data_IF_194969944031
#
_entry.id   IF_194969944031
#
_cell.length_a   1.000
_cell.length_b   1.000
_cell.length_c   1.000
_cell.angle_alpha   90.00
_cell.angle_beta   90.00
_cell.angle_gamma   90.00
#
_symmetry.space_group_name_H-M   'P 1'
#
loop_
_entity.id
_entity.type
_entity.pdbx_description
1 polymer ?
#
# COMPACT_ATOMS: atom_id res chain seq x y z
N UNK A 1 -43.08 -44.90 -37.75
CA UNK A 1 -43.59 -43.98 -37.29
C UNK A 1 -42.79 -43.49 -35.77
N UNK A 2 -42.60 -41.99 -35.95
CA UNK A 2 -41.77 -41.07 -34.56
C UNK A 2 -40.73 -42.13 -33.46
N UNK A 3 -39.52 -41.84 -33.91
CA UNK A 3 -38.49 -41.97 -32.83
C UNK A 3 -38.70 -40.89 -31.59
N UNK A 4 -38.92 -41.11 -30.12
CA UNK A 4 -39.10 -40.18 -29.23
C UNK A 4 -37.57 -39.26 -29.05
N UNK A 5 -36.81 -38.29 -29.34
CA UNK A 5 -35.50 -37.84 -28.76
C UNK A 5 -35.89 -37.67 -27.16
N UNK A 6 -34.84 -38.28 -26.59
CA UNK A 6 -34.06 -38.28 -25.49
C UNK A 6 -33.26 -37.08 -25.27
N UNK A 7 -34.08 -36.57 -24.75
CA UNK A 7 -33.55 -34.88 -24.40
C UNK A 7 -32.35 -35.30 -23.38
N UNK A 8 -31.01 -35.39 -23.55
CA UNK A 8 -30.04 -35.04 -22.60
C UNK A 8 -29.43 -33.49 -22.34
N UNK A 9 -30.11 -33.30 -20.62
CA UNK A 9 -29.70 -32.16 -20.68
C UNK A 9 -28.36 -32.64 -20.07
N UNK A 10 -27.23 -31.85 -21.07
CA UNK A 10 -25.75 -31.54 -20.85
C UNK A 10 -26.04 -30.16 -19.55
N UNK A 11 -26.16 -30.85 -18.47
CA UNK A 11 -25.61 -30.14 -17.43
C UNK A 11 -24.29 -29.11 -17.61
N UNK A 12 -24.54 -28.02 -18.34
CA UNK A 12 -22.58 -27.39 -18.59
C UNK A 12 -22.61 -26.58 -17.19
N UNK A 13 -21.93 -27.62 -16.23
CA UNK A 13 -21.42 -26.75 -15.06
C UNK A 13 -20.41 -25.85 -15.96
N UNK A 14 -20.54 -24.62 -15.95
CA UNK A 14 -19.89 -23.29 -16.27
C UNK A 14 -18.65 -23.18 -14.71
N UNK A 15 -17.85 -23.65 -15.07
CA UNK A 15 -16.53 -23.49 -13.87
C UNK A 15 -16.13 -22.09 -14.70
N UNK A 16 -16.83 -21.02 -13.84
CA UNK A 16 -16.00 -19.82 -14.43
C UNK A 16 -14.57 -19.40 -13.35
N UNK A 17 -13.79 -20.45 -14.23
CA UNK A 17 -12.04 -20.30 -13.47
C UNK A 17 -12.13 -18.55 -13.75
N UNK A 18 -12.09 -18.06 -12.64
CA UNK A 18 -11.60 -16.58 -12.19
C UNK A 18 -9.97 -16.98 -12.37
N UNK A 19 -9.26 -16.84 -13.27
CA UNK A 19 -8.14 -16.56 -13.51
C UNK A 19 -7.67 -15.71 -12.60
N UNK A 20 -7.84 -16.15 -11.14
CA UNK A 20 -6.74 -14.97 -9.96
C UNK A 20 -5.77 -15.42 -10.93
N UNK A 21 -5.12 -14.41 -11.32
CA UNK A 21 -3.71 -14.00 -12.12
C UNK A 21 -3.56 -13.67 -10.72
N UNK A 22 -2.27 -15.09 -10.13
CA UNK A 22 -1.05 -14.55 -9.10
C UNK A 22 -0.56 -14.51 -10.63
N UNK A 23 -0.50 -12.96 -10.51
CA UNK A 23 0.78 -11.96 -11.50
C UNK A 23 1.89 -12.44 -10.09
N UNK A 24 3.15 -13.09 -10.17
CA UNK A 24 4.55 -13.12 -9.31
C UNK A 24 4.07 -11.65 -8.70
N UNK A 25 4.67 -11.51 -7.77
CA UNK A 25 4.42 -10.34 -6.53
C UNK A 25 6.49 -9.88 -7.44
N UNK A 26 6.30 -8.79 -8.16
CA UNK A 26 7.58 -8.77 -8.76
C UNK A 26 7.85 -7.39 -7.59
N UNK A 27 8.96 -7.51 -7.03
CA UNK A 27 9.49 -6.20 -6.12
C UNK A 27 9.58 -4.90 -7.35
N UNK A 28 9.37 -4.03 -6.89
CA UNK A 28 9.56 -2.88 -7.70
C UNK A 28 10.59 -1.97 -7.87
N UNK A 29 10.87 -1.07 -8.37
CA UNK A 29 12.35 0.00 -8.43
C UNK A 29 11.87 0.98 -8.60
N UNK A 30 12.02 2.49 -8.13
CA UNK A 30 11.43 3.53 -7.91
C UNK A 30 12.86 4.41 -7.12
N UNK A 31 13.45 5.31 -8.46
CA UNK A 31 14.58 6.10 -7.67
C UNK A 31 14.20 7.32 -7.08
N UNK A 32 14.95 7.36 -5.99
CA UNK A 32 14.71 8.17 -4.89
C UNK A 32 15.72 9.68 -4.63
N UNK A 33 15.41 10.09 -3.11
CA UNK A 33 16.49 10.94 -3.18
C UNK A 33 17.79 9.94 -2.30
N UNK A 34 17.28 8.76 -2.23
CA UNK A 34 18.22 7.93 -1.09
C UNK A 34 18.87 6.73 -1.84
N UNK A 35 18.27 7.00 -3.16
CA UNK A 35 19.20 5.81 -3.81
C UNK A 35 17.58 5.18 -4.60
N UNK A 36 17.41 3.93 -4.83
CA UNK A 36 16.90 3.01 -5.57
C UNK A 36 15.64 2.77 -4.69
N UNK A 37 14.25 2.81 -4.21
CA UNK A 37 13.68 2.35 -3.41
C UNK A 37 13.06 0.91 -4.03
N UNK A 38 12.93 -0.10 -3.43
CA UNK A 38 12.49 -1.33 -3.62
C UNK A 38 11.24 -1.53 -2.88
N UNK A 39 10.45 -2.39 -3.06
CA UNK A 39 9.00 -2.43 -2.73
C UNK A 39 8.32 -3.71 -3.01
N UNK A 40 7.93 -4.31 -2.20
CA UNK A 40 6.98 -5.21 -3.09
C UNK A 40 5.44 -5.00 -2.90
N UNK A 41 4.80 -4.90 -3.99
CA UNK A 41 3.71 -4.48 -4.52
C UNK A 41 2.96 -5.58 -5.38
N UNK A 42 1.73 -6.50 -4.73
CA UNK A 42 0.91 -7.79 -5.90
C UNK A 42 0.94 -7.42 -7.19
N UNK A 43 0.72 -6.21 -7.92
CA UNK A 43 0.39 -6.00 -8.63
C UNK A 43 1.23 -4.65 -9.29
N UNK A 44 1.40 -4.57 -10.55
CA UNK A 44 1.96 -3.24 -11.12
C UNK A 44 1.89 -1.80 -10.81
N UNK A 45 2.55 -1.07 -10.57
CA UNK A 45 2.32 0.64 -10.51
C UNK A 45 3.25 1.10 -11.09
N UNK A 46 3.03 2.41 -11.41
CA UNK A 46 3.70 3.58 -11.89
C UNK A 46 3.86 4.58 -11.38
N UNK A 47 4.82 5.53 -11.38
CA UNK A 47 4.81 7.18 -10.90
C UNK A 47 3.95 7.84 -11.43
N UNK A 48 3.03 8.50 -10.69
CA UNK A 48 2.47 9.38 -11.24
C UNK A 48 2.83 11.08 -11.19
N UNK A 49 1.84 12.07 -12.15
CA UNK A 49 2.57 13.03 -11.64
C UNK A 49 3.29 14.14 -11.09
N UNK A 50 2.72 13.76 -9.84
CA UNK A 50 2.66 14.45 -8.86
C UNK A 50 3.85 13.95 -8.07
N UNK A 51 5.20 12.84 -8.42
CA UNK A 51 5.87 12.14 -7.85
C UNK A 51 7.30 13.13 -7.85
N UNK A 52 7.86 13.03 -7.09
CA UNK A 52 9.58 13.34 -6.47
C UNK A 52 10.13 12.68 -6.26
N UNK A 53 11.19 13.08 -6.23
CA UNK A 53 12.79 12.51 -5.59
C UNK A 53 12.57 11.87 -3.99
N UNK A 54 11.33 12.97 -2.84
CA UNK A 54 11.23 12.80 -1.97
C UNK A 54 9.38 12.31 -1.47
N UNK A 55 8.69 12.42 -2.62
CA UNK A 55 7.57 11.88 -2.47
C UNK A 55 7.31 11.24 -3.59
N UNK A 56 7.31 9.56 -3.72
CA UNK A 56 6.83 9.07 -4.74
C UNK A 56 5.28 8.31 -4.86
N UNK A 57 4.40 8.93 -5.84
CA UNK A 57 2.90 9.11 -5.87
C UNK A 57 2.85 7.78 -6.84
N UNK A 58 2.44 6.40 -6.26
CA UNK A 58 2.66 5.61 -6.97
C UNK A 58 0.62 5.11 -7.43
N UNK A 59 0.91 5.16 -8.47
CA UNK A 59 -0.41 5.00 -9.20
C UNK A 59 -0.93 3.60 -10.14
N UNK A 60 -2.24 3.52 -10.19
CA UNK A 60 -2.67 2.01 -11.11
C UNK A 60 -1.97 2.84 -12.84
N UNK A 61 -2.05 2.03 -13.35
CA UNK A 61 -1.39 2.37 -14.77
C UNK A 61 -2.39 2.84 -15.70
N UNK A 62 -2.18 3.93 -16.02
CA UNK A 62 -3.37 4.89 -16.80
C UNK A 62 -4.26 5.66 -16.11
N UNK A 63 -3.85 5.46 -14.95
CA UNK A 63 -4.50 6.37 -14.07
C UNK A 63 -3.84 7.62 -13.44
N UNK A 64 -4.88 8.56 -12.76
CA UNK A 64 -3.49 9.64 -12.50
C UNK A 64 -3.77 10.21 -10.67
N UNK A 65 -4.54 8.79 -9.66
CA UNK A 65 -4.78 8.67 -8.40
C UNK A 65 -3.91 7.88 -7.81
N UNK A 66 -3.05 7.91 -7.03
CA UNK A 66 -2.31 7.58 -6.07
C UNK A 66 -2.88 6.61 -5.33
N UNK A 67 -2.51 5.55 -5.03
CA UNK A 67 -3.15 4.36 -4.46
C UNK A 67 -1.98 3.59 -3.66
N UNK A 68 -0.81 4.27 -3.41
CA UNK A 68 0.48 4.16 -1.97
C UNK A 68 1.21 5.43 -2.61
N UNK A 69 1.46 6.20 -1.31
CA UNK A 69 2.30 7.48 -1.52
C UNK A 69 3.47 7.19 -0.42
N UNK A 70 4.55 7.10 -1.15
CA UNK A 70 6.23 6.78 -0.15
C UNK A 70 6.51 8.62 -0.15
N UNK A 71 6.62 8.45 1.47
CA UNK A 71 7.03 10.09 1.68
C UNK A 71 8.94 9.94 2.14
N UNK A 72 9.62 10.86 2.18
CA UNK A 72 11.25 10.84 2.64
C UNK A 72 11.26 12.22 3.46
N UNK A 73 11.14 12.19 4.22
CA UNK A 73 11.56 12.51 5.51
C UNK A 73 12.77 13.17 6.03
N UNK A 74 13.45 13.83 6.05
CA UNK A 74 14.78 14.64 6.79
C UNK A 74 14.64 14.25 8.45
N UNK A 75 15.25 13.22 8.93
CA UNK A 75 15.16 12.82 10.08
C UNK A 75 16.12 13.65 10.89
N UNK A 76 16.53 14.12 10.63
CA UNK A 76 17.52 15.20 11.22
C UNK A 76 17.12 16.78 11.40
N UNK A 77 16.45 16.90 10.58
CA UNK A 77 15.26 18.59 11.30
C UNK A 77 14.06 17.66 11.83
N UNK A 78 13.72 16.59 11.60
CA UNK A 78 12.44 16.05 12.41
C UNK A 78 12.39 15.77 14.16
N UNK A 79 13.87 15.38 13.98
CA UNK A 79 14.54 15.11 15.29
C UNK A 79 14.37 15.99 16.10
N UNK A 80 14.35 17.48 15.78
CA UNK A 80 14.95 18.46 16.65
C UNK A 80 13.45 19.00 16.75
N UNK A 81 12.16 18.91 16.27
CA UNK A 81 10.72 18.54 16.37
C UNK A 81 9.87 17.87 17.28
N UNK A 82 10.36 16.10 17.01
CA UNK A 82 9.68 15.37 17.51
C UNK A 82 11.15 14.53 17.78
N UNK A 83 11.74 14.66 19.38
CA UNK A 83 12.46 13.93 19.38
C UNK A 83 12.77 12.46 19.44
N UNK A 84 11.65 11.75 19.50
CA UNK A 84 11.35 10.49 19.10
C UNK A 84 10.98 9.89 17.73
N UNK A 85 11.24 8.61 17.72
CA UNK A 85 10.65 8.30 16.10
C UNK A 85 9.23 8.49 16.19
N UNK A 86 8.71 7.61 17.36
CA UNK A 86 7.19 7.27 17.97
C UNK A 86 6.38 8.95 17.63
N UNK A 87 7.37 9.93 18.44
CA UNK A 87 6.81 11.40 18.47
C UNK A 87 6.32 11.59 16.54
N UNK A 88 7.78 11.68 16.13
CA UNK A 88 7.40 11.65 15.01
C UNK A 88 6.38 11.26 13.99
N UNK A 89 6.11 9.88 13.81
CA UNK A 89 4.87 8.89 13.93
C UNK A 89 3.59 9.88 14.24
N UNK A 90 3.33 10.19 15.73
CA UNK A 90 2.06 10.76 16.24
C UNK A 90 2.24 11.97 15.75
N UNK A 91 3.17 12.88 15.41
CA UNK A 91 2.57 14.18 14.10
C UNK A 91 1.67 13.77 12.81
N UNK A 92 1.61 12.43 12.85
CA UNK A 92 0.48 12.65 12.04
C UNK A 92 -1.11 12.16 11.96
N UNK A 93 -0.57 11.68 12.84
CA UNK A 93 -2.40 10.45 13.70
C UNK A 93 -2.62 11.36 15.44
N UNK A 94 -1.66 12.20 15.98
CA UNK A 94 -2.17 12.73 17.26
C UNK A 94 -1.45 12.02 18.14
N UNK A 95 -1.12 13.22 19.25
CA UNK A 95 -0.26 12.53 20.16
C UNK A 95 -1.02 11.31 20.83
N UNK A 96 -0.27 10.39 21.46
CA UNK A 96 -0.79 8.91 22.10
C UNK A 96 -1.56 8.44 21.90
N UNK A 97 -0.98 8.41 20.23
CA UNK A 97 -1.89 7.21 19.39
C UNK A 97 -0.90 6.15 19.54
N UNK A 98 -1.70 4.83 19.48
CA UNK A 98 -0.80 3.56 19.72
C UNK A 98 -0.55 2.95 18.19
N UNK A 99 0.73 2.42 18.28
CA UNK A 99 1.24 2.13 17.16
C UNK A 99 1.20 0.25 16.88
N UNK A 100 0.93 -0.47 16.20
CA UNK A 100 1.77 -1.77 16.56
C UNK A 100 3.55 -1.70 15.77
N UNK A 101 4.24 -1.83 16.43
CA UNK A 101 5.49 -2.16 16.48
C UNK A 101 6.06 -3.52 16.00
N UNK A 102 6.63 -3.21 14.83
CA UNK A 102 7.18 -4.05 13.66
C UNK A 102 8.47 -4.01 13.17
N UNK A 103 9.12 -4.84 12.54
CA UNK A 103 10.36 -4.64 11.90
C UNK A 103 10.19 -4.81 10.07
N UNK A 104 10.72 -3.94 9.34
CA UNK A 104 10.81 -4.27 8.23
C UNK A 104 11.75 -5.66 7.76
N UNK A 105 11.73 -6.30 6.55
CA UNK A 105 12.29 -7.47 6.00
C UNK A 105 14.05 -6.80 6.28
N UNK A 106 14.38 -5.89 6.02
CA UNK A 106 15.98 -5.37 6.61
C UNK A 106 16.16 -5.06 7.96
N UNK A 107 15.45 -5.22 8.69
CA UNK A 107 15.52 -4.71 9.97
C UNK A 107 15.71 -3.04 10.50
N UNK A 108 15.19 -2.63 10.13
CA UNK A 108 14.87 -1.27 10.22
C UNK A 108 13.44 -1.35 11.48
N UNK A 109 13.14 -0.44 12.08
CA UNK A 109 12.58 0.03 13.18
C UNK A 109 11.06 0.24 11.83
N UNK A 110 9.68 -0.08 12.25
CA UNK A 110 8.71 0.05 12.08
C UNK A 110 7.74 0.57 12.66
N UNK A 111 6.63 1.29 12.85
CA UNK A 111 5.28 1.63 13.50
C UNK A 111 4.54 1.56 12.23
N UNK A 112 3.38 0.65 12.78
CA UNK A 112 2.24 1.06 11.86
C UNK A 112 0.48 1.42 12.45
N UNK A 113 0.04 2.06 11.83
CA UNK A 113 -1.20 2.58 11.90
C UNK A 113 -2.23 2.26 11.10
N UNK A 114 -3.84 1.79 11.69
CA UNK A 114 -5.13 1.84 11.12
C UNK A 114 -5.54 2.79 11.64
N UNK A 115 -5.92 3.89 10.29
CA UNK A 115 -6.94 4.75 10.81
C UNK A 115 -8.44 4.95 10.37
N UNK A 116 -9.68 4.64 10.92
CA UNK A 116 -10.97 4.88 10.31
C UNK A 116 -10.91 6.17 10.10
N UNK A 117 -11.15 6.57 8.76
CA UNK A 117 -11.11 8.21 8.14
C UNK A 117 -12.42 7.98 7.78
N UNK A 118 -13.34 7.25 8.37
CA UNK A 118 -15.07 7.45 7.66
C UNK A 118 -15.50 6.29 7.40
N UNK A 119 -16.62 6.70 6.95
CA UNK A 119 -17.96 5.43 6.42
C UNK A 119 -18.08 5.77 4.77
N UNK A 120 -18.24 4.64 3.90
CA UNK A 120 -18.94 4.89 2.62
C UNK A 120 -20.42 5.12 2.71
N UNK A 121 -21.09 5.21 1.18
CA UNK A 121 -22.17 5.56 0.87
C UNK A 121 -23.20 4.27 1.45
N UNK A 122 -22.41 2.86 1.94
CA UNK A 122 -23.45 2.20 2.44
C UNK A 122 -23.12 1.88 3.91
N UNK A 123 -22.38 2.88 4.67
CA UNK A 123 -22.43 2.32 6.38
C UNK A 123 -20.50 2.00 6.64
N UNK A 124 -20.09 1.40 5.29
CA UNK A 124 -19.20 0.63 5.76
C UNK A 124 -17.37 1.42 6.20
N UNK A 125 -16.85 1.02 6.70
CA UNK A 125 -15.91 1.86 7.32
C UNK A 125 -15.05 1.38 6.35
N UNK A 126 -14.11 3.39 5.91
CA UNK A 126 -12.93 3.46 5.34
C UNK A 126 -11.72 3.49 5.97
N UNK A 127 -11.12 3.15 5.92
CA UNK A 127 -9.97 2.84 6.95
C UNK A 127 -8.73 3.11 5.49
N UNK A 128 -7.50 4.02 6.66
CA UNK A 128 -5.91 4.86 6.29
C UNK A 128 -5.38 3.91 6.72
N UNK A 129 -4.15 3.13 6.08
CA UNK A 129 -3.14 3.02 6.46
C UNK A 129 -1.64 3.22 6.59
N UNK A 130 -0.91 3.20 7.22
CA UNK A 130 0.16 4.03 7.73
C UNK A 130 1.17 2.91 8.21
N UNK A 131 3.04 3.07 7.01
CA UNK A 131 3.45 2.78 7.92
C UNK A 131 4.44 3.74 7.69
N UNK A 132 5.11 4.09 9.15
CA UNK A 132 6.72 4.50 8.87
C UNK A 132 8.02 3.83 9.67
N UNK A 133 9.17 3.61 8.82
CA UNK A 133 10.24 3.27 9.05
C UNK A 133 11.16 4.40 9.45
N UNK A 134 11.83 3.48 10.26
CA UNK A 134 13.58 4.72 11.03
C UNK A 134 14.47 3.97 9.89
N UNK A 135 14.32 5.11 8.75
CA UNK A 135 15.70 4.65 8.03
C UNK A 135 16.77 6.03 8.42
N UNK A 136 16.79 6.07 9.51
CA UNK A 136 17.35 7.37 9.71
C UNK A 136 19.43 7.09 9.97
N UNK A 137 19.61 5.57 10.45
CA UNK A 137 20.93 5.30 10.99
C UNK A 137 21.47 5.05 8.94
N UNK A 138 21.04 4.74 8.36
CA UNK A 138 21.29 4.11 7.01
C UNK A 138 21.42 5.68 5.76
N UNK A 139 20.00 6.26 5.73
CA UNK A 139 20.16 7.18 4.59
C UNK A 139 19.51 8.18 4.92
N UNK A 140 19.50 8.74 6.47
CA UNK A 140 19.46 9.91 7.38
C UNK A 140 17.73 10.26 6.94
N UNK A 141 16.69 9.34 6.31
CA UNK A 141 15.64 9.66 6.34
C UNK A 141 14.74 9.04 7.64
N UNK A 142 13.49 9.66 8.41
CA UNK A 142 11.92 8.87 8.15
C UNK A 142 11.65 8.55 6.88
N UNK A 143 10.73 7.19 6.44
CA UNK A 143 9.85 6.82 5.65
C UNK A 143 8.37 6.86 6.01
N UNK A 144 7.44 7.42 5.02
CA UNK A 144 6.01 7.19 5.42
C UNK A 144 5.51 6.44 4.19
N UNK A 145 5.45 5.58 4.54
CA UNK A 145 4.51 4.52 2.90
C UNK A 145 3.01 4.84 3.70
N UNK A 146 2.02 5.59 2.84
CA UNK A 146 0.30 5.23 2.69
C UNK A 146 -0.46 5.06 1.89
N UNK A 147 -1.53 4.15 2.26
CA UNK A 147 -2.74 4.24 1.01
C UNK A 147 -3.86 3.82 2.02
N UNK A 148 -5.22 4.52 0.95
CA UNK A 148 -6.55 4.18 1.79
C UNK A 148 -6.78 2.90 1.69
N UNK A 149 -7.23 2.12 2.08
CA UNK A 149 -8.21 0.34 1.96
C UNK A 149 -8.40 0.43 1.09
N UNK A 150 -9.31 1.19 0.63
CA UNK A 150 -9.67 1.38 -0.56
C UNK A 150 -9.42 2.74 -1.72
N UNK A 151 -9.27 2.63 -2.67
CA UNK A 151 -8.51 3.67 -3.96
C UNK A 151 -9.92 3.71 -4.80
N UNK A 152 -11.08 4.59 -4.53
CA UNK A 152 -11.73 4.55 -6.14
C UNK A 152 -11.24 5.89 -6.91
N UNK A 153 -11.53 5.58 -8.41
CA UNK A 153 -11.39 6.56 -9.25
C UNK A 153 -12.20 6.38 -10.35
N UNK A 154 -12.68 7.65 -10.86
CA UNK A 154 -14.21 7.26 -11.80
C UNK A 154 -14.73 7.05 -11.47
N UNK A 155 -15.22 6.49 -10.41
CA UNK A 155 -16.44 5.68 -10.02
C UNK A 155 -16.05 4.21 -9.74
N UNK A 156 -14.56 3.77 -10.08
CA UNK A 156 -14.14 2.34 -10.03
C UNK A 156 -13.35 1.95 -8.84
N UNK A 157 -12.96 1.12 -8.22
CA UNK A 157 -12.25 0.52 -7.27
C UNK A 157 -10.88 0.21 -8.04
N UNK A 158 -9.84 0.95 -7.83
CA UNK A 158 -8.44 0.74 -8.89
C UNK A 158 -7.69 0.10 -7.83
N UNK A 159 -7.68 0.26 -6.44
CA UNK A 159 -6.66 -0.44 -5.19
C UNK A 159 -7.37 -0.76 -4.21
N UNK A 160 -7.39 -2.12 -3.64
CA UNK A 160 -8.16 -2.58 -2.09
C UNK A 160 -6.69 -3.00 -1.28
N UNK A 161 -6.49 -2.88 -0.45
CA UNK A 161 -5.68 -3.65 0.67
C UNK A 161 -6.14 -3.92 2.22
N UNK A 162 -5.93 -5.31 2.37
CA UNK A 162 -6.25 -5.19 3.75
C UNK A 162 -5.21 -4.79 4.89
N UNK A 163 -5.36 -5.32 6.11
CA UNK A 163 -4.16 -4.68 7.13
C UNK A 163 -3.11 -5.59 7.13
N UNK A 164 -2.96 -6.57 6.52
CA UNK A 164 -1.76 -7.57 6.63
C UNK A 164 -1.15 -7.55 5.18
N UNK A 165 -2.15 -7.14 4.24
CA UNK A 165 -1.12 -6.98 3.18
C UNK A 165 -0.59 -5.51 2.91
N UNK A 166 -1.22 -4.23 3.34
CA UNK A 166 -0.16 -3.20 3.76
C UNK A 166 0.53 -3.28 4.58
N UNK A 167 0.62 -3.86 5.56
CA UNK A 167 1.54 -4.18 6.53
C UNK A 167 2.94 -4.94 5.53
N UNK A 168 2.58 -5.79 5.00
CA UNK A 168 3.61 -6.60 4.11
C UNK A 168 4.42 -6.01 2.96
N UNK A 169 3.51 -5.15 2.58
CA UNK A 169 3.72 -4.06 1.48
C UNK A 169 4.89 -2.84 2.17
N UNK A 170 4.51 -2.75 3.81
CA UNK A 170 5.91 -1.57 4.56
C UNK A 170 6.83 -2.15 4.52
N UNK A 171 6.41 -3.42 5.39
CA UNK A 171 7.76 -4.47 5.70
C UNK A 171 8.67 -4.63 4.29
N UNK A 172 8.36 -4.64 2.92
CA UNK A 172 9.47 -5.19 2.21
C UNK A 172 9.99 -3.64 1.62
N UNK A 173 10.10 -2.32 2.30
CA UNK A 173 10.89 -1.50 2.02
C UNK A 173 12.14 -1.72 2.19
N UNK A 174 12.84 -1.28 1.24
CA UNK A 174 14.61 -1.70 1.17
C UNK A 174 15.42 -0.47 0.13
N UNK A 175 16.62 -0.12 0.23
CA UNK A 175 17.34 0.52 -0.72
C UNK A 175 18.40 0.43 -0.93
N UNK A 176 19.19 0.11 -2.75
CA UNK A 176 19.93 0.10 -3.40
C UNK A 176 20.72 1.15 -3.30
#
# INVERSE_FOLDING_TARGET
MKSTPVIKCLLAVLIVSVSLGISSASVQEFESSIGTIKIDIPYAVELGDMSGNDSLQLVEPGTTKPIISINLWDSAMYKQLYPTFQEFAESFVGTGHEFEEMTTDEGKPMLFSVIQEGTDREGDPIYVFRGYIDDSEQNGKYVVIHAPSRAVYQGKVIATYTKEQFAAICKSFAVE
#
